data_IF_666347077905
#
_entry.id   IF_666347077905
#
_cell.length_a   1.000
_cell.length_b   1.000
_cell.length_c   1.000
_cell.angle_alpha   90.00
_cell.angle_beta   90.00
_cell.angle_gamma   90.00
#
_symmetry.space_group_name_H-M   'P 1'
#
loop_
_entity.id
_entity.type
_entity.pdbx_description
1 polymer ?
#
# COMPACT_ATOMS: atom_id res chain seq x y z
N UNK A 1 3.98 5.37 -14.65
CA UNK A 1 3.24 5.37 -13.76
C UNK A 1 3.27 3.83 -13.53
N UNK A 2 3.80 3.19 -12.68
CA UNK A 2 3.93 1.77 -11.81
C UNK A 2 2.21 1.01 -12.50
N UNK A 3 2.35 -0.30 -12.49
CA UNK A 3 1.17 -1.12 -13.19
C UNK A 3 0.07 -0.91 -12.06
N UNK A 4 -0.94 0.40 -11.83
CA UNK A 4 -1.47 0.46 -10.87
C UNK A 4 -2.75 -0.34 -11.92
N UNK A 5 -3.47 -1.25 -11.22
CA UNK A 5 -4.57 -2.02 -11.61
C UNK A 5 -5.82 -1.61 -10.79
N UNK A 6 -6.74 -0.67 -11.48
CA UNK A 6 -7.57 0.16 -11.45
C UNK A 6 -8.86 -0.62 -10.86
N UNK A 7 -9.19 -0.24 -9.79
CA UNK A 7 -10.87 -1.50 -9.01
C UNK A 7 -11.71 -0.54 -8.45
N UNK A 8 -11.31 0.52 -8.01
CA UNK A 8 -12.37 1.38 -7.86
C UNK A 8 -12.00 2.80 -8.04
N UNK A 9 -13.35 4.05 -8.94
CA UNK A 9 -13.19 5.41 -9.09
C UNK A 9 -13.88 5.84 -7.81
N UNK A 10 -13.52 6.92 -7.37
CA UNK A 10 -13.85 7.99 -5.84
C UNK A 10 -13.82 9.06 -6.33
N UNK A 11 -14.91 9.48 -6.19
CA UNK A 11 -15.27 11.20 -6.33
C UNK A 11 -15.65 12.07 -5.34
N UNK A 12 -15.26 13.18 -4.49
CA UNK A 12 -15.47 13.93 -3.81
C UNK A 12 -16.15 15.15 -4.16
N UNK A 13 -16.75 15.84 -4.67
CA UNK A 13 -17.47 16.70 -4.71
C UNK A 13 -17.90 17.31 -3.48
N UNK A 14 -16.98 18.80 -3.59
CA UNK A 14 -17.18 19.82 -3.04
C UNK A 14 -17.80 20.83 -3.07
N UNK A 15 -18.81 21.24 -2.13
CA UNK A 15 -19.95 22.35 -2.64
C UNK A 15 -19.28 23.94 -2.35
N UNK A 16 -18.49 23.73 -1.42
CA UNK A 16 -17.55 25.10 -1.39
C UNK A 16 -16.33 24.90 -0.97
N UNK A 17 -15.60 26.58 -1.21
CA UNK A 17 -14.05 26.85 -1.68
C UNK A 17 -14.03 26.43 -0.30
N UNK A 18 -12.93 26.14 0.54
CA UNK A 18 -12.39 26.02 2.00
C UNK A 18 -12.49 24.53 2.46
N UNK A 19 -13.66 23.31 1.61
CA UNK A 19 -13.59 22.52 2.21
C UNK A 19 -11.94 21.91 2.22
N UNK A 20 -11.42 21.05 3.45
CA UNK A 20 -10.24 20.49 3.28
C UNK A 20 -10.57 19.54 3.77
N UNK A 21 -9.71 18.14 3.72
CA UNK A 21 -9.66 16.67 4.13
C UNK A 21 -8.58 16.49 3.66
N UNK A 22 -8.02 15.06 4.93
CA UNK A 22 -7.22 14.75 5.01
C UNK A 22 -6.68 14.78 6.75
N UNK A 23 -5.38 14.55 6.81
CA UNK A 23 -4.47 13.55 6.26
C UNK A 23 -4.26 12.70 6.61
N UNK A 24 -4.88 11.32 5.05
CA UNK A 24 -4.93 9.87 5.14
C UNK A 24 -4.03 9.24 4.37
N UNK A 25 -2.88 8.68 4.58
CA UNK A 25 -2.08 7.61 3.99
C UNK A 25 -3.23 6.56 3.85
N UNK A 26 -3.02 5.62 2.75
CA UNK A 26 -4.01 4.80 2.43
C UNK A 26 -3.20 3.41 2.31
N UNK A 27 -4.09 2.07 2.49
CA UNK A 27 -2.62 1.64 2.26
C UNK A 27 -2.95 0.73 0.80
N UNK A 28 -2.88 1.30 -0.36
CA UNK A 28 -2.80 1.24 -1.59
C UNK A 28 -2.53 2.37 -2.48
N UNK A 29 -2.65 2.23 -3.60
CA UNK A 29 -2.23 3.37 -4.89
C UNK A 29 -3.15 4.13 -4.99
N UNK A 30 -3.24 5.76 -5.28
CA UNK A 30 -3.63 6.63 -6.19
C UNK A 30 -3.59 6.83 -7.14
N UNK A 31 -4.54 7.59 -8.26
CA UNK A 31 -4.18 8.28 -9.33
C UNK A 31 -5.06 9.02 -9.19
N UNK A 32 -4.94 10.66 -8.82
CA UNK A 32 -5.85 11.85 -8.34
C UNK A 32 -5.71 12.70 -9.07
N UNK A 33 -6.80 13.46 -9.96
CA UNK A 33 -7.07 14.27 -10.66
C UNK A 33 -8.59 14.96 -10.26
N UNK A 34 -8.69 16.08 -10.40
CA UNK A 34 -9.55 17.16 -10.72
C UNK A 34 -10.28 17.33 -11.53
N UNK A 35 -11.39 16.85 -11.95
CA UNK A 35 -12.58 17.17 -12.95
C UNK A 35 -13.50 18.51 -13.13
N UNK A 36 -13.26 19.18 -11.72
CA UNK A 36 -13.94 20.48 -12.29
C UNK A 36 -13.37 21.24 -10.81
N UNK A 37 -12.97 22.43 -10.76
CA UNK A 37 -12.24 23.79 -10.16
C UNK A 37 -10.86 23.44 -9.92
N UNK A 38 -10.45 23.74 -8.92
CA UNK A 38 -9.07 23.29 -8.20
C UNK A 38 -8.56 22.85 -7.04
N UNK A 39 -7.64 22.28 -6.65
CA UNK A 39 -7.55 22.12 -5.23
C UNK A 39 -6.04 22.87 -5.05
N UNK A 40 -5.68 23.00 -4.06
CA UNK A 40 -4.32 22.64 -3.34
C UNK A 40 -4.21 21.73 -2.67
N UNK A 41 -2.99 20.99 -3.14
CA UNK A 41 -2.56 19.43 -2.82
C UNK A 41 -1.96 19.03 -1.61
N UNK A 42 -1.57 18.60 -0.27
CA UNK A 42 -0.56 18.33 0.15
C UNK A 42 -0.44 17.02 0.71
N UNK A 43 0.91 16.12 0.11
CA UNK A 43 1.09 14.73 0.41
C UNK A 43 2.40 14.18 1.57
N UNK A 44 1.92 13.46 2.27
CA UNK A 44 3.19 13.90 3.58
C UNK A 44 3.61 12.11 3.37
N UNK A 45 4.77 11.73 2.99
CA UNK A 45 5.33 10.77 3.37
C UNK A 45 5.34 10.50 4.93
N UNK A 46 4.23 8.95 4.47
CA UNK A 46 3.92 8.36 5.86
C UNK A 46 4.63 7.16 6.45
N UNK A 47 5.90 6.47 5.40
CA UNK A 47 5.99 5.31 5.51
C UNK A 47 7.03 4.72 6.14
N UNK A 48 6.66 3.62 6.77
CA UNK A 48 7.91 3.42 7.74
C UNK A 48 9.48 2.91 6.99
N UNK A 49 10.62 3.43 7.57
CA UNK A 49 11.48 3.39 6.96
C UNK A 49 12.04 4.07 5.81
N UNK A 50 10.95 5.16 5.38
CA UNK A 50 11.50 6.05 4.30
C UNK A 50 12.12 6.63 4.75
N UNK A 51 12.99 7.43 3.26
CA UNK A 51 14.12 8.51 3.52
C UNK A 51 13.62 9.88 3.60
N UNK A 52 12.32 9.54 3.12
CA UNK A 52 11.65 11.21 3.00
C UNK A 52 10.32 10.94 4.00
N UNK A 53 10.32 10.21 4.65
CA UNK A 53 9.44 9.78 5.93
C UNK A 53 8.97 11.98 6.53
N UNK A 54 7.69 11.63 6.92
CA UNK A 54 7.67 13.43 7.29
C UNK A 54 7.81 14.95 6.20
N UNK A 55 8.17 14.37 5.26
CA UNK A 55 8.41 15.18 4.09
C UNK A 55 7.10 15.46 3.00
N UNK A 56 6.92 17.10 2.85
CA UNK A 56 5.84 17.09 2.66
C UNK A 56 6.16 17.52 0.57
N UNK A 57 5.11 17.41 -0.02
CA UNK A 57 4.88 17.67 -1.26
C UNK A 57 3.65 19.06 -1.38
N UNK A 58 4.01 19.55 -2.14
CA UNK A 58 2.43 20.45 -2.18
C UNK A 58 2.20 21.10 -3.90
N UNK A 59 1.30 21.02 -4.17
CA UNK A 59 0.91 21.31 -5.42
C UNK A 59 -0.82 21.79 -5.70
N UNK A 60 -0.80 22.52 -6.85
CA UNK A 60 -2.15 23.39 -6.99
C UNK A 60 -2.27 22.01 -8.15
N UNK A 61 -3.77 21.03 -8.12
CA UNK A 61 -4.30 20.26 -9.21
C UNK A 61 -5.66 21.38 -9.13
N UNK A 62 -5.41 21.28 -10.84
CA UNK A 62 -6.94 21.86 -11.69
C UNK A 62 -7.05 20.53 -12.79
N UNK A 63 -7.95 20.43 -14.41
CA UNK A 63 -8.01 19.90 -14.36
C UNK A 63 -6.99 18.98 -15.75
N UNK A 64 -6.00 20.02 -15.75
CA UNK A 64 -4.85 19.84 -16.29
C UNK A 64 -3.87 18.76 -15.91
N UNK A 65 -3.92 18.56 -14.57
CA UNK A 65 -2.38 17.71 -13.96
C UNK A 65 -3.20 16.67 -13.43
N UNK A 66 -2.51 15.57 -12.96
CA UNK A 66 -2.46 14.74 -12.21
C UNK A 66 -1.37 13.95 -11.61
N UNK A 67 -1.55 13.49 -10.24
CA UNK A 67 -0.51 12.93 -9.45
C UNK A 67 -1.08 11.25 -9.02
N UNK A 68 0.16 11.07 -9.17
CA UNK A 68 0.01 9.44 -8.54
C UNK A 68 0.77 9.22 -7.23
N UNK A 69 -0.33 9.30 -6.30
CA UNK A 69 0.36 8.49 -4.73
C UNK A 69 0.20 7.49 -4.28
N UNK A 70 1.58 6.84 -4.16
CA UNK A 70 1.92 5.36 -3.75
C UNK A 70 1.69 5.39 -2.33
N UNK A 71 0.77 4.09 -2.23
CA UNK A 71 0.72 3.41 -0.88
C UNK A 71 1.46 4.08 0.56
N UNK A 72 0.74 4.75 1.55
CA UNK A 72 1.34 4.88 2.38
C UNK A 72 1.95 6.52 2.75
N UNK A 73 1.73 6.78 1.54
CA UNK A 73 1.65 8.54 1.08
C UNK A 73 0.50 9.62 1.69
N UNK A 74 0.31 10.07 2.71
CA UNK A 74 -0.94 10.83 3.02
C UNK A 74 -1.64 11.87 2.11
N UNK A 75 -2.30 11.94 1.96
CA UNK A 75 -3.18 12.56 0.53
C UNK A 75 -3.98 13.54 1.52
N UNK A 76 -3.89 14.96 1.03
CA UNK A 76 -4.61 15.65 1.77
C UNK A 76 -5.59 17.03 0.45
N UNK A 77 -6.31 17.40 0.46
CA UNK A 77 -6.60 18.88 -0.50
C UNK A 77 -7.32 19.86 0.37
N UNK A 78 -7.42 21.03 0.04
CA UNK A 78 -8.30 21.97 -0.30
C UNK A 78 -8.86 22.66 -1.49
N UNK A 79 -9.96 22.40 -1.53
CA UNK A 79 -10.71 23.08 -2.61
C UNK A 79 -10.48 24.53 -2.71
N UNK A 80 -9.89 24.71 -3.73
CA UNK A 80 -9.60 26.47 -4.09
C UNK A 80 -10.89 27.00 -4.69
N UNK A 81 -12.31 26.41 -5.08
CA UNK A 81 -13.26 26.75 -5.57
C UNK A 81 -14.33 25.86 -5.77
N UNK A 82 -15.45 26.90 -5.25
CA UNK A 82 -17.10 26.26 -5.55
C UNK A 82 -17.49 24.88 -6.32
N UNK A 83 -17.77 24.16 -6.02
CA UNK A 83 -18.15 23.19 -6.64
C UNK A 83 -17.54 22.66 -7.25
N UNK A 84 -16.07 22.18 -6.79
CA UNK A 84 -14.43 21.00 -7.17
C UNK A 84 -15.02 19.83 -6.89
N UNK A 85 -14.85 19.03 -8.05
CA UNK A 85 -14.68 17.64 -8.02
C UNK A 85 -13.22 17.46 -7.99
N UNK A 86 -12.65 16.15 -6.87
CA UNK A 86 -11.65 15.73 -6.45
C UNK A 86 -12.18 13.96 -6.83
N UNK A 87 -10.75 13.59 -7.47
CA UNK A 87 -11.88 12.44 -8.57
C UNK A 87 -9.94 11.32 -7.82
N UNK A 88 -10.53 9.99 -7.94
CA UNK A 88 -8.84 9.28 -7.80
C UNK A 88 -9.32 7.83 -8.06
N UNK A 89 -8.44 6.97 -8.87
CA UNK A 89 -8.76 6.20 -8.65
C UNK A 89 -7.81 4.82 -7.86
N UNK A 90 -8.18 3.88 -7.32
CA UNK A 90 -7.56 2.86 -6.51
C UNK A 90 -7.41 1.93 -7.19
N UNK A 91 -6.17 0.94 -6.75
CA UNK A 91 -5.78 -0.51 -6.65
C UNK A 91 -6.46 -1.35 -5.88
N UNK A 92 -6.98 -0.92 -4.82
CA UNK A 92 -8.21 -1.88 -4.16
C UNK A 92 -9.63 -1.45 -3.37
N UNK A 93 -10.20 -2.47 -3.21
CA UNK A 93 -11.80 -1.49 -2.68
C UNK A 93 -11.69 -1.50 -1.29
N UNK A 94 -12.53 0.04 -0.86
CA UNK A 94 -12.91 0.31 0.11
C UNK A 94 -13.54 -0.37 0.94
N UNK A 95 -13.29 -0.77 2.69
CA UNK A 95 -13.70 -1.68 2.83
C UNK A 95 -13.41 -0.39 4.80
N UNK A 96 -14.28 -1.08 5.49
CA UNK A 96 -14.14 -0.65 7.10
C UNK A 96 -13.13 -1.38 8.07
N UNK A 97 -12.94 -2.40 7.34
CA UNK A 97 -11.69 -3.26 8.19
C UNK A 97 -10.45 -2.58 7.43
N UNK A 98 -10.23 -2.17 5.91
CA UNK A 98 -9.12 -1.67 5.45
C UNK A 98 -8.47 -0.05 5.82
N UNK A 99 -9.97 0.72 6.30
CA UNK A 99 -10.00 2.07 7.30
C UNK A 99 -9.06 1.69 8.70
N UNK A 100 -9.35 0.19 8.90
CA UNK A 100 -8.61 0.23 10.44
C UNK A 100 -7.03 0.67 10.43
N UNK A 101 -6.43 0.31 8.96
CA UNK A 101 -4.79 -0.52 8.81
C UNK A 101 -4.38 1.54 8.15
N UNK A 102 -5.26 2.43 8.09
CA UNK A 102 -4.94 3.68 7.44
C UNK A 102 -3.65 4.69 8.58
N UNK A 103 -3.00 5.29 7.91
CA UNK A 103 -2.37 6.10 9.04
C UNK A 103 -2.67 7.59 8.68
N UNK A 104 -3.29 8.06 9.74
CA UNK A 104 -3.22 10.02 10.04
C UNK A 104 -2.61 10.48 10.31
N UNK A 105 -2.32 11.90 9.79
CA UNK A 105 -1.73 13.10 10.55
C UNK A 105 -2.31 14.44 9.98
N UNK A 106 -2.55 14.73 11.13
CA UNK A 106 -3.31 16.17 12.05
C UNK A 106 -3.00 17.18 10.46
N UNK A 107 -3.58 17.62 9.92
CA UNK A 107 -3.62 18.86 8.59
C UNK A 107 -3.05 20.12 9.71
N UNK A 108 -2.96 20.61 10.98
CA UNK A 108 -2.67 21.48 11.76
C UNK A 108 -0.63 21.02 12.13
N UNK A 109 -0.28 20.00 11.68
CA UNK A 109 1.05 20.12 12.56
C UNK A 109 2.07 20.63 12.23
N UNK A 110 2.58 21.20 13.48
CA UNK A 110 3.77 22.60 12.68
C UNK A 110 4.82 21.56 11.85
N UNK A 111 5.36 20.41 12.96
CA UNK A 111 6.47 20.06 11.94
C UNK A 111 6.02 19.83 10.14
N UNK A 112 5.11 19.63 10.10
CA UNK A 112 4.79 19.31 8.57
C UNK A 112 4.84 21.01 7.55
N UNK A 113 4.46 21.75 8.51
CA UNK A 113 4.69 23.55 8.17
C UNK A 113 3.60 23.76 6.39
N UNK A 114 2.76 23.02 6.69
CA UNK A 114 1.71 23.28 5.46
C UNK A 114 1.50 24.87 5.25
N UNK A 115 1.32 25.34 4.25
CA UNK A 115 0.87 26.30 4.03
C UNK A 115 -0.54 26.61 3.31
N UNK A 116 -1.66 26.03 4.08
CA UNK A 116 -3.01 26.07 3.09
C UNK A 116 -3.50 27.90 3.07
N UNK A 117 -3.55 27.48 1.87
CA UNK A 117 -4.18 28.98 0.94
C UNK A 117 -5.50 29.67 1.71
N UNK A 118 -6.12 29.11 2.23
CA UNK A 118 -7.58 29.05 3.19
C UNK A 118 -6.87 28.71 4.89
N UNK A 119 -6.47 29.35 5.29
CA UNK A 119 -6.62 29.09 7.09
C UNK A 119 -7.34 28.45 7.36
N UNK A 120 -6.94 27.20 8.32
CA UNK A 120 -7.65 25.70 8.73
C UNK A 120 -8.55 26.25 9.90
N UNK A 121 -8.38 27.20 10.02
CA UNK A 121 -9.74 28.15 11.05
C UNK A 121 -10.77 29.00 10.19
N UNK A 122 -10.79 28.87 9.35
CA UNK A 122 -11.70 29.62 8.29
C UNK A 122 -11.75 28.71 7.19
N UNK A 123 -11.75 27.29 7.29
CA UNK A 123 -11.79 26.11 5.98
C UNK A 123 -13.08 25.36 7.16
N UNK A 124 -13.64 24.53 6.11
CA UNK A 124 -14.57 23.41 6.38
C UNK A 124 -13.69 22.09 6.22
N UNK A 125 -13.36 22.18 7.88
CA UNK A 125 -12.65 20.75 8.40
C UNK A 125 -13.91 19.79 8.71
N UNK A 126 -13.43 18.31 9.11
CA UNK A 126 -14.63 17.17 9.24
C UNK A 126 -13.93 17.17 11.13
N UNK A 127 -14.50 16.71 12.11
CA UNK A 127 -13.93 17.09 13.56
C UNK A 127 -13.26 15.55 13.54
N UNK A 128 -13.74 14.40 12.57
CA UNK A 128 -11.86 13.56 12.49
C UNK A 128 -10.55 13.89 11.93
N UNK A 129 -10.63 14.64 11.13
CA UNK A 129 -9.52 15.47 10.55
C UNK A 129 -9.18 16.41 11.47
N UNK A 130 -9.62 16.81 12.42
CA UNK A 130 -8.79 17.78 13.41
C UNK A 130 -8.52 17.32 14.50
N UNK A 131 -8.80 16.10 14.44
CA UNK A 131 -8.43 15.66 15.49
C UNK A 131 -7.29 14.23 15.39
N UNK A 132 -6.68 13.92 14.44
CA UNK A 132 -5.73 13.65 13.52
C UNK A 132 -4.39 13.42 14.79
N UNK A 133 -3.96 12.57 14.96
CA UNK A 133 -2.32 12.61 15.71
C UNK A 133 -1.65 13.46 15.14
N UNK A 134 -0.71 14.16 15.58
CA UNK A 134 0.64 14.41 14.94
C UNK A 134 1.76 14.09 14.81
N UNK A 135 2.82 14.52 14.58
CA UNK A 135 3.33 13.62 13.35
C UNK A 135 4.44 12.42 14.46
N UNK A 136 4.76 13.47 15.55
CA UNK A 136 5.37 12.48 16.59
C UNK A 136 4.58 11.57 17.04
N UNK A 137 3.78 11.55 16.80
CA UNK A 137 2.77 10.31 17.38
C UNK A 137 1.88 9.46 16.70
N UNK A 138 2.35 9.43 15.03
CA UNK A 138 1.99 8.84 14.32
C UNK A 138 2.80 7.35 14.12
N UNK A 139 1.64 6.45 14.04
CA UNK A 139 2.82 4.89 13.80
C UNK A 139 2.56 5.14 11.90
N UNK A 140 4.12 4.87 11.40
CA UNK A 140 4.18 4.66 10.44
C UNK A 140 3.72 3.76 9.69
N UNK A 141 3.23 3.86 8.27
CA UNK A 141 2.42 2.67 7.43
C UNK A 141 3.85 1.89 7.45
N UNK A 142 3.89 0.52 7.73
CA UNK A 142 4.65 -0.50 7.40
C UNK A 142 4.62 -0.91 6.22
N UNK A 143 5.69 -1.41 5.30
CA UNK A 143 5.97 -2.14 4.10
C UNK A 143 5.37 -3.42 3.67
N UNK A 144 4.62 -3.11 2.52
CA UNK A 144 4.08 -4.56 2.57
C UNK A 144 5.10 -6.15 2.70
N UNK A 145 4.82 -7.22 3.33
CA UNK A 145 5.61 -8.02 3.41
C UNK A 145 5.93 -8.63 2.07
N UNK A 146 6.90 -9.93 2.21
CA UNK A 146 7.53 -10.34 1.22
C UNK A 146 7.58 -12.04 1.66
N UNK A 147 6.63 -13.11 1.32
CA UNK A 147 6.20 -14.40 1.06
C UNK A 147 7.28 -15.38 0.63
N UNK A 148 8.22 -15.56 1.81
CA UNK A 148 9.11 -16.56 1.20
C UNK A 148 8.75 -18.42 0.74
N UNK A 149 8.49 -18.80 -0.06
CA UNK A 149 8.04 -20.17 -0.15
C UNK A 149 9.12 -21.15 -0.47
N UNK A 150 8.68 -22.68 0.44
CA UNK A 150 10.47 -23.36 0.22
C UNK A 150 11.30 -23.03 1.13
N UNK A 151 11.18 -22.36 2.16
CA UNK A 151 12.40 -22.13 2.86
C UNK A 151 13.52 -22.43 3.83
N UNK A 152 13.09 -23.83 3.91
CA UNK A 152 14.18 -25.03 4.51
C UNK A 152 14.82 -25.52 3.43
N UNK A 153 14.48 -25.27 1.93
CA UNK A 153 15.97 -25.39 1.03
C UNK A 153 17.03 -24.57 0.88
N UNK A 154 17.66 -25.02 0.14
CA UNK A 154 18.92 -24.36 -0.17
C UNK A 154 19.09 -22.83 -0.89
N UNK A 155 17.98 -22.26 -1.48
CA UNK A 155 17.81 -21.01 -1.93
C UNK A 155 16.55 -20.20 -0.96
N UNK A 156 15.59 -21.15 -0.44
CA UNK A 156 15.43 -20.29 1.04
C UNK A 156 16.15 -20.37 2.00
N UNK A 157 17.20 -21.28 2.50
CA UNK A 157 17.82 -20.57 3.55
C UNK A 157 19.03 -19.36 3.30
N UNK A 158 19.55 -19.21 1.85
CA UNK A 158 20.32 -18.15 1.41
C UNK A 158 19.50 -17.40 1.29
N UNK A 159 18.36 -17.50 0.60
CA UNK A 159 17.36 -15.82 1.09
C UNK A 159 17.17 -15.04 3.07
N UNK A 160 16.88 -16.45 3.46
CA UNK A 160 17.01 -15.96 4.56
C UNK A 160 18.14 -15.17 5.42
N UNK A 161 19.07 -16.10 5.26
CA UNK A 161 20.01 -15.14 5.77
C UNK A 161 20.47 -14.19 5.36
N UNK A 162 20.15 -13.99 3.86
CA UNK A 162 20.52 -12.52 3.47
C UNK A 162 19.64 -11.61 3.83
N UNK A 163 18.70 -11.96 4.30
CA UNK A 163 17.16 -10.46 4.98
C UNK A 163 18.24 -10.51 6.33
N UNK A 164 18.40 -11.38 7.15
CA UNK A 164 19.40 -11.39 8.33
C UNK A 164 20.30 -10.33 8.38
N UNK A 165 21.41 -10.64 7.56
CA UNK A 165 22.67 -9.87 6.70
C UNK A 165 22.13 -8.39 6.95
N UNK A 166 21.36 -7.92 5.96
CA UNK A 166 20.93 -6.88 5.56
C UNK A 166 19.70 -6.17 6.56
N UNK A 167 19.10 -7.00 7.46
CA UNK A 167 18.16 -6.01 8.94
C UNK A 167 17.08 -5.99 8.20
N UNK A 168 16.28 -6.97 7.19
CA UNK A 168 15.20 -6.61 6.89
C UNK A 168 14.39 -8.24 6.99
N UNK A 169 14.72 -9.11 7.84
CA UNK A 169 14.07 -10.07 8.10
C UNK A 169 12.78 -9.77 8.52
N UNK A 170 12.54 -8.81 9.18
CA UNK A 170 11.35 -8.70 10.19
C UNK A 170 10.13 -8.49 8.33
N UNK A 171 10.63 -7.83 7.76
CA UNK A 171 9.62 -7.83 6.14
C UNK A 171 9.26 -8.73 5.12
N UNK A 172 9.82 -10.08 5.98
CA UNK A 172 9.67 -11.52 5.54
C UNK A 172 8.67 -12.43 6.04
N UNK A 173 7.58 -13.23 5.27
CA UNK A 173 7.41 -14.28 6.02
C UNK A 173 8.01 -15.57 5.15
N UNK A 174 8.28 -17.04 6.46
CA UNK A 174 9.54 -17.86 5.59
C UNK A 174 8.11 -18.77 5.73
N UNK A 175 7.92 -20.05 4.84
CA UNK A 175 7.24 -20.94 4.80
C UNK A 175 7.78 -21.82 4.17
N UNK A 176 7.57 -22.97 4.33
CA UNK A 176 7.53 -24.52 3.45
C UNK A 176 6.48 -25.51 3.16
N UNK A 177 6.23 -26.41 2.74
CA UNK A 177 5.29 -27.25 2.22
C UNK A 177 4.23 -27.95 3.67
N UNK A 178 5.18 -27.62 4.90
CA UNK A 178 3.89 -28.42 6.21
C UNK A 178 3.45 -27.33 6.53
N UNK A 179 3.38 -25.59 5.92
CA UNK A 179 2.98 -24.65 6.19
C UNK A 179 2.23 -24.06 4.97
N UNK A 180 2.48 -24.00 4.18
CA UNK A 180 2.10 -23.85 2.95
C UNK A 180 2.55 -24.19 1.71
N UNK A 181 1.76 -25.47 1.26
CA UNK A 181 1.72 -26.00 0.04
C UNK A 181 1.07 -25.45 -0.69
N UNK A 182 1.87 -24.65 -1.76
CA UNK A 182 1.34 -24.19 -3.16
C UNK A 182 0.83 -25.05 -3.99
N UNK A 183 0.76 -26.41 -4.22
CA UNK A 183 -0.18 -27.01 -4.93
C UNK A 183 -1.27 -27.41 -4.45
N UNK A 184 -1.79 -26.80 -3.33
CA UNK A 184 -3.00 -26.16 -3.06
C UNK A 184 -3.52 -25.30 -2.82
N UNK A 185 -5.16 -24.94 -3.80
CA UNK A 185 -5.58 -24.05 -3.70
C UNK A 185 -6.39 -23.87 -2.25
N UNK A 186 -6.45 -24.27 -1.51
CA UNK A 186 -7.72 -24.01 -0.10
C UNK A 186 -6.63 -23.51 0.98
N UNK A 187 -5.28 -23.72 0.83
CA UNK A 187 -3.66 -23.20 1.43
C UNK A 187 -3.66 -21.63 1.47
N UNK A 188 -4.25 -21.16 -0.08
CA UNK A 188 -4.08 -19.59 -0.59
C UNK A 188 -5.16 -18.79 -0.03
N UNK A 189 -6.40 -19.46 1.07
CA UNK A 189 -7.22 -18.96 1.37
C UNK A 189 -6.53 -18.36 3.28
N UNK A 190 -5.91 -19.21 3.83
CA UNK A 190 -4.74 -19.02 4.81
C UNK A 190 -4.09 -17.46 5.24
N UNK A 191 -3.76 -16.97 3.96
CA UNK A 191 -3.04 -15.26 4.05
C UNK A 191 -3.91 -14.63 3.43
N UNK A 192 -3.79 -12.77 4.15
CA UNK A 192 -4.26 -12.17 3.76
C UNK A 192 -3.27 -11.73 2.40
N UNK A 193 -3.37 -11.98 1.46
CA UNK A 193 -2.59 -11.38 0.27
C UNK A 193 -2.67 -9.86 0.33
N UNK A 194 -3.21 -9.07 0.50
CA UNK A 194 -2.91 -7.90 0.74
C UNK A 194 -1.64 -7.17 1.92
N UNK A 195 -1.50 -8.18 2.60
CA UNK A 195 -0.04 -7.97 3.40
C UNK A 195 1.03 -7.56 2.82
N UNK A 196 0.89 -8.97 1.41
CA UNK A 196 1.98 -9.23 0.69
C UNK A 196 2.35 -8.11 -0.70
N UNK A 197 3.74 -7.57 -0.81
CA UNK A 197 4.30 -7.30 -2.11
C UNK A 197 4.84 -7.54 -3.40
N UNK A 198 5.81 -8.94 -2.20
CA UNK A 198 6.28 -10.20 -3.10
C UNK A 198 5.74 -11.75 -3.12
N UNK A 199 6.09 -12.76 -3.71
CA UNK A 199 6.27 -13.71 -3.69
C UNK A 199 7.68 -14.66 -4.26
N UNK A 200 8.75 -14.77 -3.39
CA UNK A 200 10.23 -15.20 -3.65
C UNK A 200 9.63 -17.08 -3.72
N UNK A 201 9.14 -18.00 -4.74
CA UNK A 201 9.14 -18.95 -4.58
C UNK A 201 10.72 -19.64 -4.69
N UNK A 202 10.92 -20.33 -3.42
CA UNK A 202 11.93 -21.42 -3.25
C UNK A 202 12.06 -22.88 -3.28
N UNK A 203 10.31 -23.10 -2.93
CA UNK A 203 9.90 -24.59 -3.60
C UNK A 203 10.23 -25.37 -4.88
N UNK A 204 10.78 -26.25 -5.15
CA UNK A 204 10.54 -26.92 -6.05
C UNK A 204 11.02 -28.79 -5.87
N UNK A 205 10.16 -30.04 -6.46
CA UNK A 205 10.70 -30.62 -6.58
C UNK A 205 11.78 -30.99 -7.35
N UNK A 206 13.10 -31.42 -6.74
CA UNK A 206 14.39 -31.35 -7.04
C UNK A 206 14.86 -33.14 -7.63
N UNK A 207 14.17 -33.72 -6.98
CA UNK A 207 14.60 -36.00 -7.17
C UNK A 207 14.49 -35.87 -8.44
N UNK A 208 15.37 -35.67 -9.00
CA UNK A 208 15.07 -36.06 -10.91
C UNK A 208 14.56 -37.54 -11.30
N UNK A 209 15.50 -38.53 -10.56
CA UNK A 209 15.45 -39.67 -10.95
C UNK A 209 14.45 -40.15 -10.37
N UNK A 210 13.74 -39.85 -9.12
CA UNK A 210 12.51 -40.25 -8.65
C UNK A 210 11.03 -39.73 -9.60
N UNK A 211 11.34 -38.51 -10.23
CA UNK A 211 10.46 -37.71 -11.47
C UNK A 211 9.97 -38.57 -12.26
N UNK A 212 10.86 -39.45 -12.95
CA UNK A 212 10.61 -40.34 -13.95
C UNK A 212 9.89 -41.30 -13.61
N UNK A 213 9.74 -41.70 -12.53
CA UNK A 213 8.23 -43.15 -11.81
C UNK A 213 7.41 -42.17 -12.35
N UNK A 214 5.79 -42.73 -12.43
CA UNK A 214 4.63 -42.33 -12.74
C UNK A 214 4.39 -41.62 -11.09
N UNK A 215 4.32 -42.09 -10.16
CA UNK A 215 4.15 -41.07 -8.46
C UNK A 215 4.84 -40.22 -8.98
N UNK A 216 6.18 -39.90 -8.75
CA UNK A 216 7.67 -38.94 -9.22
C UNK A 216 6.59 -37.49 -9.91
N UNK A 217 6.33 -38.23 -11.23
CA UNK A 217 5.78 -37.57 -12.03
C UNK A 217 4.75 -36.33 -11.36
N UNK A 218 4.06 -36.92 -10.70
CA UNK A 218 2.47 -36.41 -10.50
C UNK A 218 3.29 -34.99 -9.02
N UNK A 219 3.99 -35.76 -8.79
CA UNK A 219 4.49 -34.97 -6.96
C UNK A 219 5.02 -33.64 -7.66
N UNK A 220 6.39 -34.21 -8.91
CA UNK A 220 7.24 -32.76 -9.52
C UNK A 220 6.14 -32.04 -10.70
N UNK A 221 5.30 -32.42 -11.21
CA UNK A 221 4.15 -31.44 -11.88
C UNK A 221 3.25 -30.65 -10.45
N UNK A 222 2.78 -31.12 -10.07
CA UNK A 222 2.49 -30.02 -8.72
C UNK A 222 3.33 -29.50 -8.13
N UNK A 223 4.49 -29.54 -7.64
CA UNK A 223 5.63 -28.65 -6.98
C UNK A 223 6.04 -27.25 -8.14
N UNK A 224 6.31 -28.36 -8.87
CA UNK A 224 7.29 -27.58 -10.42
C UNK A 224 6.55 -26.40 -11.15
N UNK A 225 5.18 -26.79 -11.64
CA UNK A 225 3.81 -26.39 -12.11
C UNK A 225 2.31 -26.19 -11.71
N UNK A 226 1.70 -26.84 -11.01
CA UNK A 226 0.90 -26.07 -10.43
C UNK A 226 0.81 -25.36 -9.64
N UNK A 227 1.48 -25.44 -8.85
CA UNK A 227 1.98 -24.43 -7.35
C UNK A 227 2.20 -23.35 -7.66
N UNK A 228 3.10 -22.67 -8.82
CA UNK A 228 3.68 -21.41 -9.40
C UNK A 228 2.70 -21.00 -10.31
N UNK A 229 1.50 -21.82 -10.57
CA UNK A 229 0.41 -21.21 -11.65
C UNK A 229 -0.25 -20.82 -10.89
N UNK A 230 -0.52 -21.40 -9.45
CA UNK A 230 -2.06 -20.89 -8.75
C UNK A 230 -1.43 -19.38 -8.36
#
# INVERSE_FOLDING_TARGET
IPDLRVVQNNVSYNDSRGVTRGIHAEPWDKFISVARGSVFGAWVDLREGSATYGKVFTCTLDPSKAIYVPRGVGNSFQALEDGTAYTYLVDAHWSLELKKTYTFVNLADPELAIEWPIPLDQATVSEADLNHPMLADVVPMAPKRTLVTGCNGQLGHAVRRLAEERGVAKDFDFCDIDTFDMSDPEAYSQYDWSLYGAVINCGAYTAVDKAETPEGRVTAWKANATGPAL
#
